data_IF_873345287432
#
_entry.id   IF_873345287432
#
_cell.length_a   1.000
_cell.length_b   1.000
_cell.length_c   1.000
_cell.angle_alpha   90.00
_cell.angle_beta   90.00
_cell.angle_gamma   90.00
#
_symmetry.space_group_name_H-M   'P 1'
#
loop_
_entity.id
_entity.type
_entity.pdbx_description
1 polymer ?
#
# COMPACT_ATOMS: atom_id res chain seq x y z
N UNK A 1 -59.57 -13.51 22.88
CA UNK A 1 -58.71 -13.55 22.75
C UNK A 1 -57.86 -13.40 21.26
N UNK A 2 -58.43 -12.70 20.34
CA UNK A 2 -57.90 -12.58 18.77
C UNK A 2 -57.66 -11.35 18.46
N UNK A 3 -57.57 -10.23 18.78
CA UNK A 3 -57.44 -8.72 18.06
C UNK A 3 -55.95 -8.36 18.48
N UNK A 4 -54.76 -9.38 19.08
CA UNK A 4 -53.91 -8.45 19.16
C UNK A 4 -52.56 -9.01 18.16
N UNK A 5 -52.49 -10.06 17.45
CA UNK A 5 -51.83 -10.86 16.64
C UNK A 5 -51.64 -10.19 14.87
N UNK A 6 -52.52 -9.08 14.91
CA UNK A 6 -52.33 -8.58 13.45
C UNK A 6 -51.50 -7.41 13.56
N UNK A 7 -51.57 -6.56 14.56
CA UNK A 7 -50.64 -5.47 14.49
C UNK A 7 -49.24 -5.85 14.71
N UNK A 8 -48.90 -6.41 15.28
CA UNK A 8 -47.40 -7.12 15.98
C UNK A 8 -46.60 -7.21 14.60
N UNK A 9 -47.12 -8.43 14.04
CA UNK A 9 -46.74 -9.04 12.30
C UNK A 9 -46.81 -7.70 10.98
N UNK A 10 -47.11 -6.61 11.23
CA UNK A 10 -47.19 -5.55 10.33
C UNK A 10 -45.88 -4.66 10.76
N UNK A 11 -45.55 -4.47 11.83
CA UNK A 11 -44.76 -3.92 12.14
C UNK A 11 -43.06 -4.39 12.21
N UNK A 12 -42.98 -5.31 12.20
CA UNK A 12 -42.15 -6.47 12.44
C UNK A 12 -41.74 -6.69 10.48
N UNK A 13 -42.79 -7.08 9.44
CA UNK A 13 -42.89 -6.48 8.66
C UNK A 13 -42.22 -5.54 7.54
N UNK A 14 -42.82 -4.21 8.27
CA UNK A 14 -42.10 -2.90 7.85
C UNK A 14 -41.22 -2.26 8.59
N UNK A 15 -40.36 -3.25 9.72
CA UNK A 15 -38.97 -3.18 10.37
C UNK A 15 -38.15 -3.79 9.51
N UNK A 16 -38.76 -5.12 9.04
CA UNK A 16 -37.52 -5.70 7.99
C UNK A 16 -37.50 -4.93 6.70
N UNK A 17 -38.64 -4.75 6.00
CA UNK A 17 -38.96 -3.72 5.28
C UNK A 17 -37.79 -2.72 4.62
N UNK A 18 -37.67 -1.44 5.71
CA UNK A 18 -36.87 -0.59 6.17
C UNK A 18 -35.29 -1.23 6.04
N UNK A 19 -34.91 -2.14 6.97
CA UNK A 19 -33.62 -2.52 7.08
C UNK A 19 -32.83 -3.41 5.59
N UNK A 20 -34.08 -3.82 4.49
CA UNK A 20 -33.21 -4.08 3.38
C UNK A 20 -32.99 -2.46 2.47
N UNK A 21 -34.14 -1.96 2.87
CA UNK A 21 -33.56 -0.81 1.51
C UNK A 21 -32.40 -0.19 2.39
N UNK A 22 -32.30 0.16 3.92
CA UNK A 22 -31.07 1.18 4.08
C UNK A 22 -29.83 0.18 3.62
N UNK A 23 -29.77 -1.31 3.63
CA UNK A 23 -28.88 -2.13 3.48
C UNK A 23 -28.65 -1.98 1.84
N UNK A 24 -29.34 -2.06 1.27
CA UNK A 24 -29.69 -1.60 -0.09
C UNK A 24 -29.15 -0.20 -0.47
N UNK A 25 -29.51 0.54 -0.22
CA UNK A 25 -28.98 1.96 0.15
C UNK A 25 -27.44 2.54 0.34
N UNK A 26 -26.97 1.38 1.74
CA UNK A 26 -25.59 1.54 1.55
C UNK A 26 -24.86 0.02 0.41
N UNK A 27 -25.20 -0.49 0.35
CA UNK A 27 -24.70 -1.13 -0.96
C UNK A 27 -24.51 -0.13 -1.94
N UNK A 28 -25.77 0.68 -2.59
CA UNK A 28 -25.71 1.17 -3.67
C UNK A 28 -24.66 2.10 -3.59
N UNK A 29 -24.51 2.97 -2.68
CA UNK A 29 -23.52 3.87 -1.76
C UNK A 29 -22.43 3.83 -2.13
N UNK A 30 -22.10 2.42 -1.20
CA UNK A 30 -20.43 2.06 -0.89
C UNK A 30 -20.37 1.72 -3.07
N UNK A 31 -20.99 0.95 -3.77
CA UNK A 31 -20.30 0.85 -5.33
C UNK A 31 -20.17 1.95 -5.76
N UNK A 32 -20.99 3.07 -5.52
CA UNK A 32 -20.73 4.38 -6.75
C UNK A 32 -19.66 5.53 -5.73
N UNK A 33 -19.60 5.20 -4.86
CA UNK A 33 -18.53 5.66 -3.93
C UNK A 33 -17.44 5.37 -4.10
N UNK A 34 -17.13 4.21 -4.12
CA UNK A 34 -15.63 3.03 -3.92
C UNK A 34 -16.04 2.22 -5.03
N UNK A 35 -15.72 2.38 -6.76
CA UNK A 35 -15.75 2.04 -7.84
C UNK A 35 -14.16 0.49 -7.49
N UNK A 36 -14.32 -0.50 -7.90
CA UNK A 36 -12.98 -1.39 -7.48
C UNK A 36 -12.38 -0.80 -8.27
N UNK A 37 -12.20 -0.21 -8.95
CA UNK A 37 -10.96 0.70 -10.00
C UNK A 37 -10.52 1.66 -8.56
N UNK A 38 -9.39 1.84 -7.76
CA UNK A 38 -9.32 2.33 -7.21
C UNK A 38 -8.41 3.34 -8.15
N UNK A 39 -8.04 4.79 -7.30
CA UNK A 39 -7.47 5.76 -8.40
C UNK A 39 -6.30 5.37 -9.47
N UNK A 40 -6.31 5.32 -10.80
CA UNK A 40 -5.61 5.30 -11.58
C UNK A 40 -4.46 6.34 -11.08
N UNK A 41 -3.56 6.68 -10.91
CA UNK A 41 -2.90 8.20 -10.37
C UNK A 41 -2.71 8.70 -11.96
N UNK A 42 -2.72 9.54 -12.00
CA UNK A 42 -3.01 10.28 -13.51
C UNK A 42 -1.70 10.48 -14.38
N UNK A 43 -0.54 9.92 -13.73
CA UNK A 43 1.05 10.05 -13.42
C UNK A 43 1.03 8.70 -14.23
N UNK A 44 0.62 7.52 -13.84
CA UNK A 44 0.81 6.13 -13.79
C UNK A 44 -0.18 5.69 -15.60
N UNK A 45 -0.68 6.48 -16.06
CA UNK A 45 -1.87 6.21 -16.91
C UNK A 45 -1.53 5.73 -18.43
N UNK A 46 -0.53 4.83 -18.12
CA UNK A 46 0.12 4.14 -19.42
C UNK A 46 0.69 2.73 -18.60
N UNK A 47 -0.11 2.10 -18.42
CA UNK A 47 0.16 0.60 -17.49
C UNK A 47 0.81 0.05 -19.06
N UNK A 48 0.82 0.51 -20.30
CA UNK A 48 2.23 0.02 -21.09
C UNK A 48 3.01 -0.01 -20.97
N UNK A 49 3.54 1.19 -20.43
CA UNK A 49 4.96 2.37 -20.23
C UNK A 49 5.74 1.53 -18.93
N UNK A 50 4.84 0.84 -18.01
CA UNK A 50 5.21 0.34 -17.12
C UNK A 50 5.09 -1.18 -16.99
N UNK A 51 4.87 -1.92 -17.95
CA UNK A 51 4.00 -3.36 -18.68
C UNK A 51 5.41 -4.11 -18.95
N UNK A 52 6.35 -3.17 -19.36
CA UNK A 52 7.61 -4.09 -19.76
C UNK A 52 8.66 -4.61 -18.93
N UNK A 53 8.33 -4.10 -17.56
CA UNK A 53 9.94 -4.16 -16.69
C UNK A 53 9.57 -4.86 -15.49
N UNK A 54 8.40 -4.81 -14.39
CA UNK A 54 8.71 -6.15 -13.38
C UNK A 54 7.14 -5.84 -12.67
N UNK A 55 6.33 -4.87 -12.84
CA UNK A 55 5.25 -4.38 -12.19
C UNK A 55 3.90 -5.36 -12.19
N UNK A 56 4.17 -5.28 -13.78
CA UNK A 56 2.63 -6.52 -14.51
C UNK A 56 2.43 -7.75 -13.97
N UNK A 57 3.78 -8.18 -14.03
CA UNK A 57 3.46 -9.63 -13.44
C UNK A 57 3.82 -9.45 -11.76
N UNK A 58 4.56 -8.85 -11.38
CA UNK A 58 4.46 -8.53 -9.74
C UNK A 58 2.88 -8.20 -9.23
N UNK A 59 2.20 -7.41 -10.20
CA UNK A 59 0.89 -7.42 -9.43
C UNK A 59 -0.31 -8.29 -9.14
N UNK A 60 0.23 -9.62 -10.31
CA UNK A 60 -0.63 -10.57 -9.79
C UNK A 60 0.24 -11.71 -9.34
N UNK A 61 1.56 -12.13 -8.97
CA UNK A 61 2.09 -12.42 -8.01
C UNK A 61 2.34 -12.19 -6.71
N UNK A 62 2.39 -10.89 -6.51
CA UNK A 62 2.62 -10.25 -5.07
C UNK A 62 2.00 -9.14 -5.08
N UNK A 63 0.37 -9.15 -5.32
CA UNK A 63 -0.28 -8.03 -5.37
C UNK A 63 -0.02 -6.74 -4.14
N UNK A 64 0.30 -7.25 -2.86
CA UNK A 64 0.38 -6.39 -1.91
C UNK A 64 1.17 -5.83 -2.25
N UNK A 65 2.90 -6.55 -2.44
CA UNK A 65 4.18 -5.61 -1.98
C UNK A 65 4.14 -4.82 -3.60
N UNK A 66 3.57 -5.26 -4.72
CA UNK A 66 3.31 -4.16 -5.95
C UNK A 66 2.27 -3.18 -5.67
N UNK A 67 1.17 -2.94 -4.76
CA UNK A 67 0.10 -1.95 -4.58
C UNK A 67 1.12 -1.18 -3.64
N UNK A 68 1.76 -1.62 -2.52
CA UNK A 68 2.71 -0.98 -1.93
C UNK A 68 3.51 -0.25 -1.76
N UNK A 69 4.57 -0.74 -2.72
CA UNK A 69 5.55 -0.21 -4.03
C UNK A 69 4.66 1.34 -4.62
N UNK A 70 3.43 1.08 -5.41
CA UNK A 70 3.00 2.11 -5.94
C UNK A 70 2.10 3.02 -5.31
N UNK A 71 1.59 2.47 -4.42
CA UNK A 71 1.27 4.01 -3.23
C UNK A 71 2.16 4.53 -2.11
N UNK A 72 3.42 3.97 -1.94
CA UNK A 72 4.70 4.43 -1.41
C UNK A 72 4.90 5.51 -2.12
N UNK A 73 6.51 6.01 -1.55
CA UNK A 73 6.59 7.49 -1.87
C UNK A 73 7.69 7.44 -3.19
N UNK A 74 8.42 5.87 -3.04
CA UNK A 74 9.56 5.51 -4.05
C UNK A 74 8.45 5.28 -5.49
N UNK A 75 7.10 4.45 -5.51
CA UNK A 75 6.21 4.60 -6.42
C UNK A 75 5.61 5.87 -7.21
N UNK A 76 5.44 6.69 -6.22
CA UNK A 76 4.25 8.21 -6.41
C UNK A 76 5.43 9.27 -6.84
N UNK A 77 6.90 8.57 -6.72
CA UNK A 77 8.27 9.55 -7.30
C UNK A 77 8.63 8.54 -8.58
N UNK A 78 8.19 7.53 -9.65
CA UNK A 78 8.45 6.62 -10.37
C UNK A 78 9.79 6.08 -10.09
N UNK A 79 10.30 5.84 -9.26
CA UNK A 79 11.39 5.04 -8.98
C UNK A 79 11.44 3.57 -8.90
N UNK A 80 11.55 2.85 -10.49
CA UNK A 80 11.39 2.00 -10.91
C UNK A 80 12.18 0.80 -9.92
N UNK A 81 11.60 -0.44 -10.19
CA UNK A 81 11.93 -1.75 -9.42
C UNK A 81 13.47 -1.94 -9.43
N UNK A 82 13.57 -1.86 -10.81
CA UNK A 82 15.53 -2.23 -11.23
C UNK A 82 16.04 -1.38 -10.50
N UNK A 83 15.98 0.22 -10.12
CA UNK A 83 16.65 1.13 -9.58
C UNK A 83 17.17 0.51 -8.13
N UNK A 84 16.73 -0.01 -7.55
CA UNK A 84 16.98 -1.16 -6.08
C UNK A 84 17.35 -2.16 -7.00
N UNK A 85 16.32 -2.78 -7.38
CA UNK A 85 16.94 -4.92 -7.64
C UNK A 85 17.95 -4.87 -8.61
N UNK A 86 17.46 -4.10 -9.37
CA UNK A 86 18.78 -3.84 -10.38
C UNK A 86 18.43 -4.96 -12.22
N UNK A 87 18.77 -4.59 -13.29
CA UNK A 87 18.42 -5.88 -14.16
C UNK A 87 18.52 -6.74 -14.46
N UNK A 88 17.46 -8.22 -14.27
CA UNK A 88 17.96 -9.26 -14.88
C UNK A 88 18.81 -9.68 -16.00
N UNK A 89 19.03 -8.79 -16.85
CA UNK A 89 19.95 -8.73 -18.02
C UNK A 89 21.54 -8.11 -17.72
N UNK A 90 21.64 -7.90 -16.15
CA UNK A 90 23.12 -7.11 -15.92
C UNK A 90 23.66 -5.66 -16.53
N UNK A 91 22.97 -5.02 -17.01
CA UNK A 91 22.88 -3.75 -18.09
C UNK A 91 22.82 -2.32 -17.21
N UNK A 92 21.74 -3.17 -15.70
CA UNK A 92 21.57 -1.93 -14.97
C UNK A 92 22.48 -1.39 -14.16
N UNK A 93 22.43 -0.10 -13.34
CA UNK A 93 23.57 0.34 -12.35
C UNK A 93 23.69 -0.56 -11.06
N UNK A 94 22.74 -1.25 -10.94
CA UNK A 94 22.50 -1.84 -9.55
C UNK A 94 23.18 -3.26 -10.05
N UNK A 95 23.40 -4.04 -9.05
CA UNK A 95 23.58 -5.77 -10.01
C UNK A 95 21.44 -6.20 -9.62
N UNK A 96 21.64 -7.85 -10.42
CA UNK A 96 20.50 -8.18 -9.89
C UNK A 96 20.16 -8.69 -8.80
N UNK A 97 19.65 -8.33 -7.64
CA UNK A 97 19.01 -8.83 -6.63
C UNK A 97 17.63 -8.77 -6.16
N UNK A 98 17.12 -10.01 -5.97
CA UNK A 98 15.63 -9.76 -5.56
C UNK A 98 15.42 -9.69 -3.98
N UNK A 99 16.37 -9.63 -3.21
CA UNK A 99 16.82 -8.82 -1.88
C UNK A 99 18.15 -7.98 -1.92
N UNK A 100 18.04 -6.70 -2.37
CA UNK A 100 18.92 -6.42 -2.39
C UNK A 100 19.59 -5.37 -1.36
N UNK A 101 20.84 -5.40 -1.00
CA UNK A 101 21.51 -4.94 0.45
C UNK A 101 21.19 -3.45 0.30
N UNK A 102 20.28 -2.63 1.62
CA UNK A 102 19.81 -1.26 1.80
C UNK A 102 20.87 -0.71 1.71
N UNK A 103 21.93 -1.11 2.76
CA UNK A 103 23.04 -0.17 2.13
C UNK A 103 23.89 0.76 0.82
N UNK A 104 23.96 -0.48 0.00
CA UNK A 104 24.50 -0.59 -0.83
C UNK A 104 22.91 0.25 -2.08
N UNK A 105 21.59 -0.05 -2.11
CA UNK A 105 20.70 0.68 -2.83
C UNK A 105 19.90 1.98 -2.32
N UNK A 106 19.98 2.07 -1.05
CA UNK A 106 19.51 3.47 -0.61
C UNK A 106 20.53 4.34 -0.39
N UNK A 107 21.72 4.16 0.33
CA UNK A 107 22.95 5.18 0.19
C UNK A 107 23.01 6.24 -1.10
N UNK A 108 22.99 5.64 -2.36
CA UNK A 108 22.89 5.62 -3.61
C UNK A 108 22.03 7.40 -3.41
N UNK A 109 20.76 7.58 -3.21
CA UNK A 109 20.03 8.81 -3.02
C UNK A 109 19.79 9.10 -1.43
N UNK A 110 20.06 8.31 -0.46
CA UNK A 110 20.06 9.18 0.59
C UNK A 110 21.62 9.21 1.03
N UNK A 111 22.54 8.92 1.12
CA UNK A 111 23.75 9.73 1.43
C UNK A 111 24.22 10.79 2.82
N UNK A 112 23.59 12.39 2.19
CA UNK A 112 23.39 12.97 2.97
C UNK A 112 22.67 13.23 3.81
N UNK A 113 21.53 12.34 4.33
CA UNK A 113 20.98 12.03 5.07
C UNK A 113 21.26 11.04 6.21
N UNK A 114 21.90 10.21 5.75
CA UNK A 114 22.45 8.94 5.98
C UNK A 114 23.88 9.69 7.60
N UNK A 115 24.42 10.08 6.45
CA UNK A 115 25.86 10.78 6.71
C UNK A 115 25.61 11.55 8.34
N UNK A 116 24.16 12.52 8.17
CA UNK A 116 24.20 13.43 9.19
C UNK A 116 23.70 12.31 10.53
N UNK A 117 22.96 11.77 10.10
CA UNK A 117 22.22 10.55 11.22
C UNK A 117 23.24 9.34 12.07
N UNK A 118 24.25 9.01 11.07
CA UNK A 118 25.50 8.48 11.42
C UNK A 118 26.55 9.35 12.53
N UNK A 119 26.37 10.48 12.05
CA UNK A 119 27.30 11.48 12.91
C UNK A 119 26.90 11.60 13.88
N UNK A 120 25.77 11.37 14.56
CA UNK A 120 24.60 11.75 15.55
C UNK A 120 24.54 10.59 16.27
N UNK A 121 24.12 9.56 16.01
CA UNK A 121 23.19 8.55 16.18
C UNK A 121 24.50 6.73 16.47
N UNK A 122 25.77 7.31 15.51
CA UNK A 122 26.32 6.14 14.98
C UNK A 122 25.58 4.96 13.76
N UNK A 123 26.46 4.72 12.68
CA UNK A 123 26.00 3.74 11.90
C UNK A 123 25.25 2.85 12.01
N UNK A 124 23.60 2.67 11.52
CA UNK A 124 22.89 1.38 12.01
C UNK A 124 22.72 1.53 9.92
N UNK A 125 23.41 -0.29 9.40
CA UNK A 125 23.23 -0.28 8.07
C UNK A 125 22.25 -0.81 7.94
N UNK A 126 21.07 -1.56 8.71
CA UNK A 126 19.79 -2.17 8.33
C UNK A 126 18.97 -0.97 8.22
N UNK A 127 19.01 -0.31 7.25
CA UNK A 127 18.13 0.93 7.21
C UNK A 127 16.47 0.38 6.85
N UNK A 128 16.46 -0.93 6.72
CA UNK A 128 14.78 -0.98 6.90
C UNK A 128 14.31 -2.11 7.97
N UNK A 129 15.20 -2.23 9.25
CA UNK A 129 14.65 -2.27 10.52
C UNK A 129 13.87 -1.30 10.97
N UNK A 130 14.01 -0.39 10.59
CA UNK A 130 13.40 1.52 10.94
C UNK A 130 12.45 1.67 9.85
N UNK A 131 12.76 1.28 8.58
CA UNK A 131 12.06 1.86 7.69
C UNK A 131 12.07 0.39 6.05
N UNK A 132 10.92 0.09 6.89
CA UNK A 132 10.36 -1.26 5.49
C UNK A 132 10.54 -0.63 4.39
N UNK A 133 10.45 -1.56 3.78
CA UNK A 133 10.45 -1.35 2.26
C UNK A 133 9.24 -1.89 1.77
N UNK A 134 8.68 -1.15 0.43
CA UNK A 134 7.16 -1.47 -0.64
C UNK A 134 6.21 -1.33 0.91
N UNK A 135 6.21 0.44 1.21
CA UNK A 135 5.30 0.63 2.39
C UNK A 135 4.29 1.91 1.58
N UNK A 136 3.09 1.37 1.95
CA UNK A 136 1.98 2.57 1.21
C UNK A 136 1.96 3.72 2.25
N UNK A 137 1.95 4.74 1.68
CA UNK A 137 1.52 5.95 3.38
C UNK A 137 0.13 6.35 3.68
N UNK A 138 -0.56 5.67 2.52
CA UNK A 138 -2.10 5.60 2.53
C UNK A 138 -2.85 4.51 3.65
N UNK A 139 -2.09 3.07 3.55
CA UNK A 139 -3.22 2.01 4.04
C UNK A 139 -2.58 1.63 5.01
N UNK A 140 -2.11 2.75 6.25
CA UNK A 140 -1.49 2.09 7.69
C UNK A 140 -1.56 0.95 8.26
N UNK A 141 -0.77 -0.17 7.61
CA UNK A 141 0.06 -0.98 8.44
C UNK A 141 1.42 -0.42 8.88
N UNK A 142 2.25 0.50 8.30
CA UNK A 142 3.19 1.11 8.39
C UNK A 142 3.59 1.88 9.42
N UNK A 143 2.55 2.47 10.07
CA UNK A 143 2.51 3.06 11.15
C UNK A 143 1.75 2.01 12.23
N UNK A 144 2.54 0.63 12.58
CA UNK A 144 2.69 -0.34 13.82
C UNK A 144 3.57 0.78 14.22
N UNK A 145 3.75 1.43 15.28
CA UNK A 145 4.79 2.37 15.33
C UNK A 145 6.14 2.06 15.23
N UNK A 146 6.46 2.65 14.57
CA UNK A 146 8.16 2.34 14.08
C UNK A 146 8.91 1.99 15.76
N UNK A 147 9.91 0.85 15.85
CA UNK A 147 9.71 0.14 17.04
C UNK A 147 11.14 1.41 17.59
N UNK A 148 11.33 2.99 16.86
CA UNK A 148 11.40 4.08 17.85
C UNK A 148 11.02 4.60 18.40
N UNK A 149 9.47 4.72 18.59
CA UNK A 149 8.63 5.59 19.49
C UNK A 149 8.12 4.25 20.34
N UNK A 150 8.81 2.90 20.46
CA UNK A 150 7.83 1.85 21.63
C UNK A 150 8.56 1.98 22.73
N UNK A 151 9.83 2.01 22.69
CA UNK A 151 10.24 2.35 24.31
C UNK A 151 11.56 2.92 24.63
N UNK A 152 11.49 4.36 24.40
CA UNK A 152 13.02 4.79 25.22
C UNK A 152 12.26 5.21 26.89
N UNK A 153 12.16 3.86 27.51
CA UNK A 153 11.97 3.46 29.19
C UNK A 153 13.43 3.53 29.68
#
# INVERSE_FOLDING_TARGET
MALFQGKIGKWSALAGLAVIVVAVGIYAYVHAAFPETRCEAKHLTDESKMAGDCYACHLKTTPKIAQDWYEGKHGMLLVKCFVCHGQPDGKGATKFAVDPDPDTVCRKCHDPAVNRMEAKFGLRPQCNDCHPYHQNSIHHEAFQKTMSKQTVN
#
